data_IF_673732769827
#
_entry.id   IF_673732769827
#
_cell.length_a   1.000
_cell.length_b   1.000
_cell.length_c   1.000
_cell.angle_alpha   90.00
_cell.angle_beta   90.00
_cell.angle_gamma   90.00
#
_symmetry.space_group_name_H-M   'P 1'
#
loop_
_entity.id
_entity.type
_entity.pdbx_description
1 polymer ?
#
# COMPACT_ATOMS: atom_id res chain seq x y z
N UNK A 1 24.97 -26.64 55.79
CA UNK A 1 24.65 -25.85 56.96
C UNK A 1 23.16 -24.28 55.90
N UNK A 2 22.54 -24.24 56.98
CA UNK A 2 21.37 -23.77 56.20
C UNK A 2 21.77 -21.85 56.83
N UNK A 3 21.26 -20.70 56.33
CA UNK A 3 20.66 -19.49 56.39
C UNK A 3 20.40 -18.96 55.31
N UNK A 4 19.12 -18.41 54.62
CA UNK A 4 18.24 -17.48 54.96
C UNK A 4 18.92 -16.40 54.97
N UNK A 5 18.63 -15.22 54.96
CA UNK A 5 17.31 -14.62 54.44
C UNK A 5 17.75 -13.27 54.01
N UNK A 6 16.61 -12.19 53.25
CA UNK A 6 14.65 -12.30 52.87
C UNK A 6 14.97 -11.38 51.62
N UNK A 7 13.35 -11.20 51.36
CA UNK A 7 12.48 -10.54 50.18
C UNK A 7 13.11 -9.06 49.68
N UNK A 8 12.85 -8.47 48.88
CA UNK A 8 12.03 -6.99 48.54
C UNK A 8 11.52 -6.85 47.85
N UNK A 9 10.13 -6.74 48.32
CA UNK A 9 9.12 -6.77 46.69
C UNK A 9 8.26 -5.06 47.24
N UNK A 10 8.57 -4.32 46.26
CA UNK A 10 7.47 -3.26 46.26
C UNK A 10 6.93 -3.24 45.15
N UNK A 11 5.49 -2.30 45.26
CA UNK A 11 4.32 -2.48 44.22
C UNK A 11 3.57 -1.20 44.22
N UNK A 12 2.38 -0.75 43.42
CA UNK A 12 1.97 0.47 42.96
C UNK A 12 2.53 1.51 42.46
N UNK A 13 2.23 2.28 40.86
CA UNK A 13 0.57 2.61 41.11
C UNK A 13 0.40 2.10 39.82
N UNK A 14 -0.96 1.90 39.61
CA UNK A 14 -1.41 1.81 38.80
C UNK A 14 -2.26 3.29 38.04
N UNK A 15 -2.36 3.68 36.80
CA UNK A 15 -3.00 4.91 36.30
C UNK A 15 -4.63 3.92 35.69
N UNK A 16 -6.10 4.70 36.06
CA UNK A 16 -7.08 3.85 35.44
C UNK A 16 -7.57 5.82 34.83
N UNK A 17 -7.63 4.78 33.25
CA UNK A 17 -8.71 5.66 32.68
C UNK A 17 -10.01 4.91 32.93
N UNK A 18 -11.17 5.49 32.15
CA UNK A 18 -12.62 5.04 33.02
C UNK A 18 -12.87 4.23 31.26
N UNK A 19 -13.93 3.26 31.78
CA UNK A 19 -14.56 3.22 29.87
C UNK A 19 -16.12 4.15 30.75
N UNK A 20 -16.71 4.74 29.17
CA UNK A 20 -17.69 4.92 28.90
C UNK A 20 -19.00 4.05 29.19
N UNK A 21 -19.61 3.76 29.50
CA UNK A 21 -20.98 3.47 30.01
C UNK A 21 -22.28 3.90 29.12
N UNK A 22 -22.29 3.16 27.79
CA UNK A 22 -23.74 3.55 27.04
C UNK A 22 -24.60 2.45 26.31
N UNK A 23 -24.72 1.85 27.46
CA UNK A 23 -25.62 0.37 26.76
C UNK A 23 -26.60 0.42 26.63
N UNK A 24 -27.59 0.18 25.38
CA UNK A 24 -28.93 -0.03 25.35
C UNK A 24 -28.98 -1.66 24.46
N UNK A 25 -29.22 -2.41 24.73
CA UNK A 25 -30.06 -3.77 24.70
C UNK A 25 -31.13 -3.99 24.86
N UNK A 26 -31.93 -4.61 23.81
CA UNK A 26 -33.29 -5.55 23.16
C UNK A 26 -33.16 -6.32 22.76
N UNK A 27 -33.70 -7.27 22.48
CA UNK A 27 -33.34 -8.61 21.27
C UNK A 27 -34.23 -9.07 20.90
N UNK A 28 -34.21 -10.47 20.09
CA UNK A 28 -34.84 -11.23 19.36
C UNK A 28 -35.31 -10.87 17.55
N UNK A 29 -35.49 -12.30 16.77
CA UNK A 29 -35.70 -11.74 15.68
C UNK A 29 -35.03 -12.53 14.82
N UNK A 30 -35.44 -14.05 14.47
CA UNK A 30 -34.66 -15.39 14.28
C UNK A 30 -35.90 -16.00 13.19
N UNK A 31 -35.52 -15.86 11.93
CA UNK A 31 -36.58 -16.85 11.01
C UNK A 31 -36.25 -16.71 9.57
N UNK A 32 -35.65 -17.74 8.87
CA UNK A 32 -35.57 -18.72 7.82
C UNK A 32 -36.18 -17.93 6.79
N UNK A 33 -35.68 -18.10 5.00
CA UNK A 33 -36.09 -17.89 3.79
C UNK A 33 -37.20 -18.21 3.26
N UNK A 34 -37.52 -17.39 2.39
CA UNK A 34 -38.26 -17.61 1.10
C UNK A 34 -37.75 -17.08 -0.55
N UNK A 35 -37.87 -17.80 -1.14
CA UNK A 35 -37.31 -16.94 -2.60
C UNK A 35 -38.86 -16.24 -3.08
N UNK A 36 -38.32 -15.83 -4.63
CA UNK A 36 -38.89 -15.41 -6.09
C UNK A 36 -39.62 -14.69 -6.48
N UNK A 37 -38.84 -13.55 -6.89
CA UNK A 37 -38.89 -13.22 -8.56
C UNK A 37 -39.65 -12.41 -8.99
N UNK A 38 -39.06 -12.02 -10.48
CA UNK A 38 -39.55 -10.89 -11.61
C UNK A 38 -39.79 -9.80 -11.90
N UNK A 39 -38.69 -9.40 -12.65
CA UNK A 39 -39.49 -8.96 -14.23
C UNK A 39 -40.94 -8.02 -14.08
N UNK A 40 -41.49 -6.49 -15.19
CA UNK A 40 -40.23 -5.93 -16.17
C UNK A 40 -40.64 -4.83 -16.65
N UNK A 41 -39.80 -4.29 -17.02
CA UNK A 41 -39.69 -2.62 -17.67
C UNK A 41 -40.86 -2.14 -18.31
N UNK A 42 -41.13 -0.84 -18.34
CA UNK A 42 -41.55 0.16 -19.02
C UNK A 42 -41.58 1.33 -19.59
N UNK A 43 -40.71 1.36 -20.81
CA UNK A 43 -40.64 2.67 -21.05
C UNK A 43 -41.63 3.47 -21.91
N UNK A 44 -41.05 5.10 -22.20
CA UNK A 44 -42.12 5.52 -22.97
C UNK A 44 -41.84 7.11 -23.40
N UNK A 45 -41.28 7.23 -24.72
CA UNK A 45 -40.84 8.41 -25.19
C UNK A 45 -42.14 9.64 -25.56
N UNK A 46 -41.98 10.62 -25.31
CA UNK A 46 -42.44 11.58 -26.29
C UNK A 46 -41.90 12.76 -26.67
N UNK A 47 -41.62 13.54 -27.86
CA UNK A 47 -41.55 14.76 -27.64
C UNK A 47 -41.91 16.18 -28.25
N UNK A 48 -41.51 17.16 -27.71
CA UNK A 48 -42.04 18.24 -28.49
C UNK A 48 -41.12 19.79 -28.69
N UNK A 49 -41.07 20.43 -29.32
CA UNK A 49 -40.06 21.52 -30.03
C UNK A 49 -40.70 22.64 -30.31
N UNK A 50 -40.52 23.64 -30.07
CA UNK A 50 -40.30 25.10 -29.79
C UNK A 50 -39.75 26.54 -29.88
N UNK A 51 -38.83 26.53 -31.26
CA UNK A 51 -38.06 27.52 -31.04
C UNK A 51 -38.55 29.13 -31.45
N UNK A 52 -38.16 30.06 -30.85
CA UNK A 52 -38.44 31.64 -31.72
C UNK A 52 -37.62 32.78 -30.68
N UNK A 53 -37.06 33.64 -31.48
CA UNK A 53 -36.65 35.14 -31.68
C UNK A 53 -35.78 35.94 -30.33
N UNK A 54 -35.37 36.60 -30.02
CA UNK A 54 -34.04 37.29 -29.79
C UNK A 54 -34.56 39.09 -29.42
N UNK A 55 -34.68 39.32 -28.63
CA UNK A 55 -34.27 40.77 -28.33
C UNK A 55 -33.10 41.12 -27.18
N UNK A 56 -32.90 42.05 -26.88
CA UNK A 56 -32.05 42.82 -26.30
C UNK A 56 -32.72 43.81 -25.00
N UNK A 57 -32.38 44.39 -24.43
CA UNK A 57 -31.10 44.89 -23.38
C UNK A 57 -31.19 44.90 -22.17
N UNK A 58 -30.66 45.59 -21.57
CA UNK A 58 -30.10 46.33 -20.43
C UNK A 58 -28.62 46.34 -20.02
N UNK A 59 -27.71 47.07 -19.57
CA UNK A 59 -26.68 46.87 -18.44
C UNK A 59 -26.86 47.61 -16.90
N UNK A 60 -25.82 46.84 -16.22
CA UNK A 60 -25.82 47.26 -14.92
C UNK A 60 -24.11 46.75 -14.63
N UNK A 61 -23.28 47.42 -14.26
CA UNK A 61 -22.48 47.33 -13.81
C UNK A 61 -21.83 46.98 -12.23
N UNK A 62 -21.25 45.69 -12.13
CA UNK A 62 -21.03 45.21 -10.82
C UNK A 62 -19.53 45.10 -10.98
N UNK A 63 -18.12 45.63 -10.23
CA UNK A 63 -17.04 45.12 -9.45
C UNK A 63 -16.43 44.05 -10.14
N UNK A 64 -15.47 44.45 -11.41
CA UNK A 64 -14.50 43.15 -12.05
C UNK A 64 -13.64 42.66 -10.67
N UNK A 65 -14.28 41.19 -10.16
CA UNK A 65 -13.33 40.46 -9.62
C UNK A 65 -11.95 39.62 -10.24
N UNK A 66 -10.47 39.95 -10.15
CA UNK A 66 -9.77 39.69 -10.81
C UNK A 66 -9.70 37.78 -10.70
N UNK A 67 -10.24 37.38 -11.20
CA UNK A 67 -9.76 36.00 -11.35
C UNK A 67 -8.19 35.86 -11.66
N UNK A 68 -7.68 35.71 -10.84
CA UNK A 68 -5.97 34.74 -11.50
C UNK A 68 -6.56 33.95 -11.35
N UNK A 69 -6.94 33.14 -12.58
CA UNK A 69 -6.30 31.84 -13.39
C UNK A 69 -4.96 31.87 -13.19
N UNK A 70 -4.44 31.51 -12.07
CA UNK A 70 -2.90 30.93 -11.24
C UNK A 70 -2.43 29.70 -12.23
N UNK A 71 -2.47 30.00 -13.53
CA UNK A 71 -1.62 28.77 -14.78
C UNK A 71 0.08 28.83 -14.02
N UNK A 72 0.26 27.70 -12.89
CA UNK A 72 1.31 27.57 -12.38
C UNK A 72 2.13 26.67 -13.18
N UNK A 73 2.39 27.10 -14.21
CA UNK A 73 3.49 26.17 -15.19
C UNK A 73 4.55 26.06 -14.77
N UNK A 74 4.68 25.23 -13.70
CA UNK A 74 5.99 24.69 -13.14
C UNK A 74 6.81 23.93 -13.92
N UNK A 75 7.14 24.75 -15.45
CA UNK A 75 8.21 24.17 -16.57
C UNK A 75 9.77 24.09 -15.75
N UNK A 76 9.82 23.15 -14.84
CA UNK A 76 11.00 22.16 -14.44
C UNK A 76 10.31 20.64 -15.77
N UNK A 77 11.12 20.01 -16.19
CA UNK A 77 10.77 18.16 -16.13
C UNK A 77 10.58 17.72 -14.96
N UNK A 78 9.87 16.56 -15.37
CA UNK A 78 9.60 15.90 -13.84
C UNK A 78 10.53 14.85 -13.57
N UNK A 79 10.78 15.25 -12.28
CA UNK A 79 11.94 14.72 -11.68
C UNK A 79 11.74 13.33 -10.81
N UNK A 80 12.28 12.24 -11.30
CA UNK A 80 11.72 10.95 -10.73
C UNK A 80 12.77 10.95 -9.83
N UNK A 81 12.19 9.85 -8.79
CA UNK A 81 12.92 9.30 -7.93
C UNK A 81 12.36 7.74 -7.62
N UNK A 82 13.09 7.13 -6.53
CA UNK A 82 12.66 5.88 -6.01
C UNK A 82 12.73 4.57 -7.04
N UNK A 83 13.98 4.61 -7.77
CA UNK A 83 14.15 3.36 -8.78
C UNK A 83 13.37 3.68 -9.98
N UNK A 84 13.03 4.42 -10.39
CA UNK A 84 11.92 5.10 -11.80
C UNK A 84 12.99 6.02 -12.57
N UNK A 85 13.32 5.11 -14.04
CA UNK A 85 14.06 5.51 -14.79
C UNK A 85 12.82 6.35 -15.94
N UNK A 86 12.65 7.15 -16.07
CA UNK A 86 12.09 7.70 -17.56
C UNK A 86 12.44 7.60 -18.96
N UNK A 87 14.18 7.71 -18.67
CA UNK A 87 15.22 7.74 -19.94
C UNK A 87 15.13 6.34 -20.74
N UNK A 88 15.02 5.09 -19.88
CA UNK A 88 15.06 3.84 -20.25
C UNK A 88 14.46 3.54 -21.75
N UNK A 89 15.43 2.29 -22.52
CA UNK A 89 14.67 2.54 -23.87
C UNK A 89 13.53 1.82 -24.05
N UNK A 90 13.21 1.02 -23.19
CA UNK A 90 11.72 0.41 -23.33
C UNK A 90 10.76 -0.01 -21.91
N UNK A 91 10.00 -0.33 -21.65
CA UNK A 91 9.30 -0.74 -20.56
C UNK A 91 10.18 -1.65 -19.59
N UNK A 92 10.62 -1.66 -17.89
CA UNK A 92 10.67 -3.06 -17.72
C UNK A 92 10.14 -2.76 -16.19
N UNK A 93 10.66 -3.71 -15.51
CA UNK A 93 10.48 -3.96 -13.93
C UNK A 93 11.79 -5.16 -13.54
N UNK A 94 12.79 -4.64 -12.61
CA UNK A 94 13.45 -5.56 -12.20
C UNK A 94 12.86 -5.26 -10.50
N UNK A 95 13.43 -6.47 -9.66
CA UNK A 95 13.14 -5.73 -7.83
C UNK A 95 14.48 -6.45 -7.11
N UNK A 96 14.74 -5.79 -5.68
CA UNK A 96 15.72 -6.16 -4.87
C UNK A 96 15.36 -5.95 -4.25
N UNK A 97 16.25 -6.29 -2.81
CA UNK A 97 15.97 -6.29 -1.56
C UNK A 97 16.90 -4.62 -0.96
N UNK A 98 16.23 -4.73 0.44
CA UNK A 98 17.19 -3.61 1.20
C UNK A 98 18.64 -3.51 1.10
N UNK A 99 19.92 -4.61 0.77
CA UNK A 99 20.71 -4.53 0.61
C UNK A 99 21.15 -4.44 -0.79
N UNK A 100 20.60 -3.98 -1.54
CA UNK A 100 20.37 -3.58 -3.26
C UNK A 100 20.56 -4.93 -3.71
N UNK A 101 20.52 -6.36 -3.37
CA UNK A 101 20.54 -7.40 -3.93
C UNK A 101 19.51 -7.53 -4.96
N UNK A 102 19.63 -8.06 -6.21
CA UNK A 102 18.55 -8.29 -7.26
C UNK A 102 17.92 -9.78 -6.89
N UNK A 103 16.70 -9.67 -6.75
CA UNK A 103 15.64 -10.60 -6.20
C UNK A 103 15.62 -11.82 -7.46
N UNK A 104 15.62 -12.73 -7.87
CA UNK A 104 15.22 -13.80 -8.55
C UNK A 104 14.84 -15.29 -8.16
N UNK A 105 14.70 -15.82 -9.32
CA UNK A 105 14.29 -17.63 -8.77
C UNK A 105 14.98 -18.01 -7.36
N UNK A 106 15.07 -18.58 -6.54
CA UNK A 106 15.97 -18.85 -5.51
C UNK A 106 16.54 -18.50 -4.63
N UNK A 107 16.84 -16.95 -4.80
CA UNK A 107 17.11 -15.70 -4.16
C UNK A 107 16.19 -15.54 -2.72
N UNK A 108 17.32 -15.20 -1.41
CA UNK A 108 17.03 -15.29 -0.63
C UNK A 108 15.73 -14.08 -0.31
N UNK A 109 14.23 -13.76 0.16
CA UNK A 109 13.49 -12.95 0.48
C UNK A 109 13.91 -12.54 2.15
N UNK A 110 14.49 -11.42 2.48
CA UNK A 110 15.11 -11.68 3.80
C UNK A 110 13.41 -10.56 4.15
N UNK A 111 13.47 -10.86 5.45
CA UNK A 111 12.37 -9.80 6.26
C UNK A 111 13.15 -8.87 6.95
N UNK A 112 12.06 -7.65 6.84
CA UNK A 112 12.83 -6.67 7.53
C UNK A 112 12.28 -5.62 8.45
N UNK A 113 12.50 -4.53 9.27
CA UNK A 113 11.91 -3.93 9.76
C UNK A 113 11.15 -2.77 9.48
N UNK A 114 9.81 -2.19 8.86
CA UNK A 114 9.25 -1.41 7.98
C UNK A 114 8.68 -0.41 9.04
N UNK A 115 8.44 1.10 8.40
CA UNK A 115 8.80 2.10 8.78
C UNK A 115 7.72 2.51 10.03
N UNK A 116 6.65 1.77 10.54
CA UNK A 116 6.23 1.68 11.36
C UNK A 116 6.11 0.78 12.49
N UNK A 117 7.17 -0.22 12.56
CA UNK A 117 7.32 -1.31 14.08
C UNK A 117 6.72 -2.25 13.42
N UNK A 118 6.50 -2.44 12.07
CA UNK A 118 5.61 -3.84 11.63
C UNK A 118 6.90 -4.48 10.73
N UNK A 119 7.00 -5.98 10.84
CA UNK A 119 7.66 -6.77 9.91
C UNK A 119 7.14 -7.18 8.73
N UNK A 120 7.79 -6.69 7.99
CA UNK A 120 7.68 -7.18 6.25
C UNK A 120 8.69 -7.56 5.38
N UNK A 121 8.41 -8.16 4.53
CA UNK A 121 9.46 -8.45 3.39
C UNK A 121 9.16 -7.31 2.49
N UNK A 122 10.36 -6.59 2.07
CA UNK A 122 10.48 -5.25 1.25
C UNK A 122 10.62 -6.06 -0.26
N UNK A 123 9.66 -5.42 -1.49
CA UNK A 123 10.50 -5.36 -2.65
C UNK A 123 10.59 -3.80 -2.97
N UNK A 124 11.66 -3.98 -3.93
CA UNK A 124 12.87 -2.33 -3.64
C UNK A 124 12.98 -2.36 -5.50
N UNK A 125 11.58 -1.85 -5.94
CA UNK A 125 11.72 -2.09 -7.23
C UNK A 125 12.84 -0.84 -8.18
N UNK A 126 13.36 -1.53 -9.22
CA UNK A 126 13.88 -0.70 -10.31
C UNK A 126 13.17 -0.73 -11.71
N UNK A 127 12.64 -0.11 -12.31
CA UNK A 127 11.21 0.06 -13.37
C UNK A 127 11.58 1.48 -14.10
N UNK A 128 10.49 1.44 -15.14
CA UNK A 128 10.20 2.77 -15.82
C UNK A 128 10.68 2.21 -17.73
N UNK A 129 10.93 3.95 -18.28
CA UNK A 129 11.11 3.41 -19.58
C UNK A 129 9.30 3.71 -20.30
N UNK A 130 9.16 4.34 -19.69
CA UNK A 130 7.69 5.19 -20.13
C UNK A 130 7.43 6.67 -18.89
N UNK A 131 6.48 7.32 -19.62
CA UNK A 131 5.86 8.27 -18.94
C UNK A 131 4.64 7.96 -17.78
N UNK A 132 4.67 8.37 -16.75
CA UNK A 132 3.99 7.80 -15.67
C UNK A 132 2.46 8.82 -15.48
N UNK A 133 1.07 8.14 -15.77
CA UNK A 133 0.53 9.10 -15.68
C UNK A 133 0.06 10.12 -14.65
N UNK A 134 0.68 10.20 -13.58
CA UNK A 134 1.01 11.15 -12.20
C UNK A 134 2.55 10.65 -11.25
N UNK A 135 2.39 11.15 -10.09
CA UNK A 135 3.19 11.41 -9.67
C UNK A 135 3.33 10.07 -8.27
N UNK A 136 2.42 8.83 -8.87
CA UNK A 136 2.46 7.74 -8.73
C UNK A 136 2.03 6.41 -9.54
N UNK A 137 2.28 5.17 -9.32
CA UNK A 137 2.33 4.31 -9.77
C UNK A 137 1.22 2.95 -9.10
N UNK A 138 0.92 2.00 -9.94
CA UNK A 138 0.20 0.82 -8.75
C UNK A 138 0.65 -0.52 -8.76
N UNK A 139 1.49 -1.13 -8.15
CA UNK A 139 1.85 -2.50 -8.30
C UNK A 139 0.22 -3.25 -8.21
N UNK A 140 0.29 -4.47 -8.81
CA UNK A 140 -0.57 -5.51 -8.43
C UNK A 140 0.29 -6.53 -7.69
N UNK A 141 0.11 -6.41 -6.85
CA UNK A 141 1.06 -7.78 -6.42
C UNK A 141 0.23 -9.24 -5.13
N UNK A 142 0.76 -10.37 -5.75
CA UNK A 142 0.62 -11.52 -4.88
C UNK A 142 1.35 -11.96 -4.54
N UNK A 143 1.43 -12.83 -3.56
CA UNK A 143 2.43 -13.84 -2.90
C UNK A 143 1.55 -14.78 -2.49
N UNK A 144 1.81 -15.77 -2.35
CA UNK A 144 1.57 -17.20 -2.07
C UNK A 144 3.04 -17.80 -1.13
N UNK A 145 2.19 -18.25 0.13
CA UNK A 145 3.49 -18.92 1.17
C UNK A 145 3.33 -20.38 1.54
N UNK A 146 4.34 -21.48 1.53
CA UNK A 146 3.61 -22.97 1.64
C UNK A 146 3.10 -22.85 3.49
N UNK A 147 2.14 -23.28 2.95
CA UNK A 147 0.79 -23.18 4.45
C UNK A 147 0.54 -22.03 4.90
N UNK A 148 0.70 -20.83 4.48
CA UNK A 148 0.45 -19.40 4.77
C UNK A 148 -0.46 -18.95 4.47
N UNK A 149 -1.01 -19.51 3.33
CA UNK A 149 -2.31 -18.64 2.33
C UNK A 149 -3.47 -18.42 3.22
N UNK A 150 -3.59 -17.86 3.87
CA UNK A 150 -4.66 -17.50 5.16
C UNK A 150 -5.17 -16.34 4.91
N UNK A 151 -4.98 -15.27 3.92
CA UNK A 151 -6.23 -14.18 3.81
C UNK A 151 -7.35 -14.34 2.95
N UNK A 152 -8.33 -13.76 3.24
CA UNK A 152 -9.47 -14.06 2.40
C UNK A 152 -9.64 -14.05 1.06
N UNK A 153 -8.54 -14.23 0.60
CA UNK A 153 -8.48 -14.22 -0.97
C UNK A 153 -8.20 -15.69 -1.69
N UNK A 154 -7.07 -16.35 -0.77
CA UNK A 154 -6.83 -17.53 -0.84
C UNK A 154 -5.02 -17.05 -0.79
N UNK A 155 -4.41 -15.88 -0.68
CA UNK A 155 -3.36 -15.67 -0.86
C UNK A 155 -2.39 -15.93 0.41
N UNK A 156 -1.49 -15.36 0.96
CA UNK A 156 -0.39 -14.59 1.84
C UNK A 156 -0.50 -13.17 1.60
N UNK A 157 -0.14 -12.48 0.61
CA UNK A 157 -0.43 -11.26 0.46
C UNK A 157 -1.02 -10.86 -0.58
N UNK A 158 -2.24 -9.76 -1.11
CA UNK A 158 -2.78 -10.19 -2.31
C UNK A 158 -3.07 -8.27 -2.56
N UNK A 159 -2.82 -7.72 -3.55
CA UNK A 159 -3.76 -5.52 -3.41
C UNK A 159 -2.94 -5.66 -4.07
N UNK A 160 -3.23 -4.08 -5.11
CA UNK A 160 -3.07 -3.06 -5.49
C UNK A 160 -1.72 -2.15 -4.46
N UNK A 161 -0.86 -1.98 -4.40
CA UNK A 161 0.31 -1.35 -4.23
C UNK A 161 0.85 0.30 -4.54
N UNK A 162 0.15 1.24 -3.92
CA UNK A 162 0.48 2.94 -4.46
C UNK A 162 1.48 2.90 -4.04
N UNK A 163 2.91 3.85 -5.08
CA UNK A 163 3.82 3.67 -5.01
C UNK A 163 4.19 4.92 -5.72
N UNK A 164 5.00 5.88 -5.07
CA UNK A 164 5.42 6.81 -5.12
C UNK A 164 6.72 7.22 -5.63
N UNK A 165 6.46 7.99 -7.17
CA UNK A 165 7.95 7.92 -7.99
C UNK A 165 8.22 9.63 -8.15
N UNK A 166 7.55 10.47 -7.21
CA UNK A 166 8.16 12.00 -6.70
C UNK A 166 9.88 11.92 -6.42
N UNK A 167 10.36 13.06 -6.29
CA UNK A 167 11.57 13.38 -5.38
C UNK A 167 10.96 14.27 -4.28
N UNK A 168 10.13 15.01 -4.13
CA UNK A 168 9.52 15.09 -3.17
C UNK A 168 9.65 14.55 -1.77
N UNK A 169 10.06 15.02 -0.39
CA UNK A 169 9.76 13.97 0.45
C UNK A 169 8.19 14.23 1.31
N UNK A 170 7.54 13.06 1.36
CA UNK A 170 5.72 12.84 1.28
C UNK A 170 5.79 12.49 3.04
N UNK A 171 5.19 13.12 3.13
CA UNK A 171 4.65 13.25 4.95
C UNK A 171 4.01 11.99 5.86
N UNK A 172 4.68 10.94 5.58
CA UNK A 172 4.42 9.58 6.35
C UNK A 172 3.98 8.56 5.66
N UNK A 173 4.35 7.02 5.58
CA UNK A 173 4.42 6.18 4.66
C UNK A 173 6.08 5.72 4.82
N UNK A 174 5.98 5.18 3.54
CA UNK A 174 7.79 4.24 3.31
C UNK A 174 7.57 4.57 2.18
N UNK A 175 9.05 4.95 2.00
CA UNK A 175 9.53 5.08 0.40
C UNK A 175 10.39 4.12 -0.48
N UNK A 176 10.36 4.13 -1.40
CA UNK A 176 11.70 3.30 -2.44
C UNK A 176 11.10 1.54 -2.55
N UNK A 177 10.01 1.67 -1.61
CA UNK A 177 9.45 -0.33 -1.21
C UNK A 177 8.12 -0.26 -1.68
N UNK A 178 8.00 -1.78 -2.01
CA UNK A 178 6.26 -2.59 -2.37
C UNK A 178 6.65 -3.01 -1.06
N UNK A 179 6.00 -3.03 0.13
CA UNK A 179 6.08 -4.26 1.18
C UNK A 179 4.83 -4.82 0.97
N UNK A 180 5.29 -6.27 1.21
CA UNK A 180 4.97 -7.47 1.73
C UNK A 180 4.59 -7.42 3.39
N UNK A 181 3.34 -7.38 3.50
CA UNK A 181 3.24 -7.26 5.11
C UNK A 181 2.19 -8.49 5.38
N UNK A 182 3.58 -9.13 6.52
CA UNK A 182 2.69 -10.61 6.90
C UNK A 182 1.30 -10.51 7.69
N UNK A 183 0.20 -11.44 7.68
CA UNK A 183 -1.22 -11.43 7.72
C UNK A 183 -1.02 -11.52 9.55
N UNK A 184 -2.05 -10.34 9.78
CA UNK A 184 -2.40 -10.06 11.24
C UNK A 184 -2.04 -11.11 12.12
N UNK A 185 -3.11 -12.24 11.49
CA UNK A 185 -3.06 -13.28 12.32
C UNK A 185 -1.55 -14.41 12.60
N UNK A 186 -0.47 -13.91 12.35
CA UNK A 186 0.73 -14.85 12.17
C UNK A 186 1.13 -14.42 13.41
N UNK A 187 1.28 -15.54 14.77
CA UNK A 187 1.03 -14.90 16.04
C UNK A 187 3.28 -15.02 16.23
N UNK A 188 4.12 -15.05 15.10
CA UNK A 188 5.29 -14.81 14.99
C UNK A 188 6.21 -14.82 13.91
N UNK A 189 6.51 -14.11 12.83
CA UNK A 189 7.18 -14.08 11.58
C UNK A 189 8.36 -15.42 11.83
N UNK A 190 8.85 -15.52 11.99
CA UNK A 190 9.53 -16.46 12.66
C UNK A 190 9.13 -18.57 11.77
N UNK A 191 8.00 -18.52 11.69
CA UNK A 191 7.24 -19.79 11.58
C UNK A 191 7.61 -19.79 9.46
N UNK A 192 8.18 -18.99 9.43
CA UNK A 192 8.00 -18.19 8.14
C UNK A 192 9.73 -18.66 7.38
N UNK A 193 10.49 -18.94 8.32
CA UNK A 193 11.90 -18.98 8.46
C UNK A 193 12.66 -20.03 7.45
N UNK A 194 12.72 -20.32 6.44
CA UNK A 194 12.92 -21.44 5.42
C UNK A 194 11.88 -21.88 4.60
N UNK A 195 10.76 -21.08 4.60
CA UNK A 195 9.59 -21.86 3.49
C UNK A 195 9.76 -20.94 2.25
N UNK A 196 9.41 -21.71 1.16
CA UNK A 196 8.83 -21.05 0.01
C UNK A 196 7.28 -20.20 -0.20
N UNK A 197 8.23 -19.27 -1.27
CA UNK A 197 7.43 -17.95 -1.35
C UNK A 197 7.17 -18.44 -3.11
N UNK A 198 6.12 -18.06 -3.53
CA UNK A 198 5.55 -18.00 -4.88
C UNK A 198 5.54 -16.32 -4.64
N UNK A 199 6.11 -15.84 -6.05
CA UNK A 199 6.04 -13.74 -5.73
C UNK A 199 5.57 -13.70 -6.92
N UNK A 200 4.81 -12.82 -7.58
CA UNK A 200 3.98 -12.46 -7.99
C UNK A 200 3.63 -10.91 -8.68
N UNK A 201 4.05 -10.02 -9.32
CA UNK A 201 4.59 -8.84 -9.63
C UNK A 201 3.84 -8.26 -10.68
N UNK A 202 2.96 -7.18 -10.94
CA UNK A 202 2.29 -6.57 -11.93
C UNK A 202 2.44 -5.18 -12.36
N UNK A 203 2.41 -5.00 -13.35
CA UNK A 203 2.71 -3.24 -13.58
C UNK A 203 2.27 -2.64 -14.84
N UNK A 204 1.14 -1.51 -14.79
CA UNK A 204 0.94 -1.10 -16.45
C UNK A 204 1.96 0.26 -16.25
N UNK A 205 3.27 -0.23 -17.59
CA UNK A 205 4.32 0.93 -18.08
C UNK A 205 3.68 1.68 -19.46
N UNK A 206 2.59 2.38 -18.97
CA UNK A 206 2.20 3.24 -19.79
C UNK A 206 1.65 2.84 -20.80
N UNK A 207 0.29 1.38 -20.53
CA UNK A 207 0.06 0.52 -21.78
C UNK A 207 0.37 -0.90 -21.93
N UNK A 208 1.40 -1.25 -21.78
CA UNK A 208 2.24 -2.35 -21.44
C UNK A 208 2.70 -2.98 -20.15
N UNK A 209 2.04 -4.04 -19.60
CA UNK A 209 1.97 -5.24 -18.85
C UNK A 209 3.81 -5.26 -18.59
N UNK A 210 4.41 -5.29 -17.32
CA UNK A 210 5.54 -5.38 -16.94
C UNK A 210 5.14 -6.61 -16.10
N UNK A 211 5.72 -7.80 -15.80
CA UNK A 211 5.83 -8.70 -14.53
C UNK A 211 7.10 -8.92 -14.04
N UNK A 212 7.09 -9.57 -12.78
CA UNK A 212 7.92 -9.84 -12.02
C UNK A 212 7.17 -11.31 -11.52
N UNK A 213 8.31 -12.53 -11.79
CA UNK A 213 7.62 -13.81 -11.40
C UNK A 213 8.68 -14.62 -10.85
N UNK A 214 8.88 -15.01 -9.79
CA UNK A 214 9.66 -15.89 -9.02
C UNK A 214 9.47 -16.48 -7.75
N UNK A 215 9.95 -17.90 -7.92
CA UNK A 215 10.08 -18.47 -6.83
C UNK A 215 11.24 -18.18 -5.67
N UNK A 216 11.14 -17.89 -4.10
CA UNK A 216 11.54 -17.22 -3.09
C UNK A 216 11.72 -17.89 -1.96
N UNK A 217 12.83 -18.77 -1.08
CA UNK A 217 12.89 -18.75 0.22
C UNK A 217 12.83 -18.01 0.95
N UNK A 218 12.10 -17.60 2.05
CA UNK A 218 12.15 -16.56 2.98
C UNK A 218 12.81 -16.61 4.03
N UNK A 219 13.60 -15.15 4.68
CA UNK A 219 14.50 -15.26 5.78
C UNK A 219 14.19 -14.76 6.94
N UNK A 220 13.15 -14.97 7.77
CA UNK A 220 13.08 -14.52 9.12
C UNK A 220 13.01 -14.90 10.41
N UNK A 221 14.63 -15.29 10.40
CA UNK A 221 15.68 -16.41 11.42
C UNK A 221 14.73 -15.55 12.60
N UNK A 222 14.75 -16.65 13.84
CA UNK A 222 13.95 -16.41 15.30
C UNK A 222 14.94 -15.39 16.09
N UNK A 223 15.90 -15.21 15.51
CA UNK A 223 16.80 -14.27 16.20
C UNK A 223 17.06 -12.38 16.19
N UNK A 224 16.40 -12.50 15.06
CA UNK A 224 15.53 -11.37 14.46
C UNK A 224 14.00 -10.66 15.05
N UNK A 225 13.55 -12.09 15.03
CA UNK A 225 11.94 -11.57 15.23
C UNK A 225 11.79 -11.28 16.49
N UNK A 226 12.55 -12.05 17.46
CA UNK A 226 12.89 -11.96 18.98
C UNK A 226 13.63 -10.59 19.66
N UNK A 227 14.32 -10.01 18.66
CA UNK A 227 14.48 -8.33 18.78
C UNK A 227 13.37 -7.26 18.84
N UNK A 228 12.69 -7.94 18.57
CA UNK A 228 11.57 -7.00 17.92
C UNK A 228 11.61 -5.70 16.83
N UNK A 229 11.02 -5.91 15.79
CA UNK A 229 10.75 -4.39 15.09
C UNK A 229 10.16 -3.47 15.64
N UNK A 230 11.37 -2.44 16.27
CA UNK A 230 11.12 -1.49 16.92
C UNK A 230 11.76 -0.06 16.21
N UNK A 231 11.02 1.09 15.89
CA UNK A 231 11.56 1.56 14.80
C UNK A 231 12.99 2.49 15.33
N UNK A 232 13.62 1.89 14.06
CA UNK A 232 14.88 2.63 13.28
C UNK A 232 13.90 2.69 11.80
N UNK A 233 13.75 3.92 11.02
CA UNK A 233 14.05 4.25 10.08
C UNK A 233 14.79 3.97 8.92
N UNK A 234 15.05 2.71 8.42
CA UNK A 234 16.01 1.95 7.66
C UNK A 234 15.84 3.12 6.64
N UNK A 235 16.62 4.46 6.77
CA UNK A 235 16.46 5.09 5.19
C UNK A 235 16.78 4.43 4.14
N UNK A 236 15.70 4.44 3.11
CA UNK A 236 16.38 3.33 2.12
C UNK A 236 17.55 4.11 0.89
N UNK A 237 17.63 2.63 0.42
CA UNK A 237 18.90 2.57 -0.25
C UNK A 237 19.41 4.24 -0.92
N UNK A 238 20.42 4.39 -1.02
CA UNK A 238 20.92 6.05 -1.34
C UNK A 238 21.23 6.26 -2.75
N UNK A 239 21.08 5.05 -3.32
CA UNK A 239 21.41 4.87 -5.06
C UNK A 239 19.87 5.30 -5.99
N UNK A 240 18.51 4.24 -4.78
CA UNK A 240 17.77 4.40 -4.96
C UNK A 240 16.69 5.76 -5.54
N UNK A 241 17.20 6.99 -4.24
CA UNK A 241 17.29 8.28 -4.20
C UNK A 241 17.80 9.14 -5.16
N UNK A 242 18.90 8.81 -6.36
CA UNK A 242 19.70 9.46 -6.85
C UNK A 242 19.53 9.14 -8.36
N UNK A 243 18.82 8.15 -8.20
CA UNK A 243 18.67 8.44 -10.01
C UNK A 243 18.04 9.64 -10.69
N UNK A 244 18.37 10.33 -11.65
CA UNK A 244 17.60 11.64 -12.44
C UNK A 244 16.98 11.41 -13.38
#
# INVERSE_FOLDING_TARGET
MRLNLQHALLLLAAAACTPHDGGTTDASGSTTTTDAASTTAGTGEDASSTTSTTAATTDAPTTGDPTTTATSSTTGESAYCWGFDVDAPAPFLELYDFEHAQLAEGVTLPLECGGQGSWMFGLYPEFGGYEPAGDSVVFDLTVDVEGYNINPAGHFFSGEVYYYVGCDDILGGVLGVVPIIPPDELPDPAVLDGLSAEVHVELDAGGQLVSFDATMPLSAPMELTQNGCMFGLADPPADLRARP
#
